data_IF_229011515512
#
_entry.id   IF_229011515512
#
_cell.length_a   1.000
_cell.length_b   1.000
_cell.length_c   1.000
_cell.angle_alpha   90.00
_cell.angle_beta   90.00
_cell.angle_gamma   90.00
#
_symmetry.space_group_name_H-M   'P 1'
#
loop_
_entity.id
_entity.type
_entity.pdbx_description
1 polymer ?
#
# COMPACT_ATOMS: atom_id res chain seq x y z
N UNK A 1 83.97 57.31 -7.77
CA UNK A 1 83.65 58.07 -6.91
C UNK A 1 82.37 57.02 -5.74
N UNK A 2 82.15 57.32 -4.81
CA UNK A 2 81.42 56.04 -4.04
C UNK A 2 80.37 55.81 -4.62
N UNK A 3 79.59 54.38 -3.85
CA UNK A 3 78.58 54.17 -3.00
C UNK A 3 78.36 52.82 -3.72
N UNK A 4 77.99 51.35 -3.31
CA UNK A 4 77.03 50.85 -2.02
C UNK A 4 75.84 50.68 -2.46
N UNK A 5 75.25 49.78 -2.52
CA UNK A 5 75.67 48.49 -1.86
C UNK A 5 73.96 47.69 -2.35
N UNK A 6 74.04 45.98 -1.80
CA UNK A 6 72.93 45.30 -1.77
C UNK A 6 72.25 44.82 -2.77
N UNK A 7 71.90 43.79 -3.17
CA UNK A 7 71.47 42.41 -2.74
C UNK A 7 69.77 41.86 -3.06
N UNK A 8 69.40 41.16 -4.24
CA UNK A 8 68.43 39.76 -3.77
C UNK A 8 68.70 39.33 -5.29
N UNK A 9 69.37 38.29 -5.27
CA UNK A 9 69.21 36.58 -4.79
C UNK A 9 67.52 36.04 -5.87
N UNK A 10 68.63 35.22 -6.38
CA UNK A 10 67.64 34.06 -6.93
C UNK A 10 67.39 33.65 -8.52
N UNK A 11 68.65 33.14 -9.00
CA UNK A 11 68.46 31.56 -9.43
C UNK A 11 67.27 31.35 -10.33
N UNK A 12 67.86 31.56 -11.68
CA UNK A 12 67.92 30.25 -12.62
C UNK A 12 67.10 28.77 -12.08
N UNK A 13 66.34 28.43 -13.12
CA UNK A 13 66.46 26.81 -13.57
C UNK A 13 65.47 27.20 -15.19
N UNK A 14 65.73 26.62 -15.94
CA UNK A 14 65.48 25.92 -16.92
C UNK A 14 64.10 25.45 -17.05
N UNK A 15 63.72 25.45 -18.53
CA UNK A 15 62.17 25.15 -18.52
C UNK A 15 62.46 23.91 -19.09
N UNK A 16 61.95 22.48 -17.75
CA UNK A 16 61.73 21.33 -18.35
C UNK A 16 60.20 21.43 -18.95
N UNK A 17 60.17 21.27 -20.21
CA UNK A 17 59.05 20.78 -21.03
C UNK A 17 58.68 19.50 -20.73
N UNK A 18 57.70 18.93 -19.86
CA UNK A 18 57.24 17.51 -19.68
C UNK A 18 55.93 17.93 -20.11
N UNK A 19 55.41 16.86 -21.20
CA UNK A 19 54.47 16.76 -22.12
C UNK A 19 53.04 16.67 -20.95
N UNK A 20 52.16 17.53 -20.94
CA UNK A 20 50.36 17.63 -20.41
C UNK A 20 50.00 16.66 -21.41
N UNK A 21 50.28 14.72 -21.32
CA UNK A 21 49.27 13.89 -21.61
C UNK A 21 47.94 14.24 -20.60
N UNK A 22 46.94 14.66 -21.11
CA UNK A 22 45.94 15.20 -20.93
C UNK A 22 45.54 14.08 -19.87
N UNK A 23 44.62 14.08 -18.82
CA UNK A 23 44.10 13.59 -18.29
C UNK A 23 43.26 12.56 -19.10
N UNK A 24 43.84 11.13 -18.85
CA UNK A 24 42.99 9.87 -19.29
C UNK A 24 42.31 9.75 -18.38
N UNK A 25 40.69 10.22 -17.76
CA UNK A 25 40.04 10.15 -17.27
C UNK A 25 39.45 8.54 -17.62
N UNK A 26 40.11 7.68 -17.23
CA UNK A 26 39.69 5.87 -17.41
C UNK A 26 38.48 6.38 -16.64
N UNK A 27 37.38 5.69 -17.25
CA UNK A 27 36.25 5.36 -16.99
C UNK A 27 36.73 4.67 -15.70
N UNK A 28 35.84 4.85 -13.95
CA UNK A 28 35.86 3.88 -12.85
C UNK A 28 35.28 2.59 -13.70
N UNK A 29 35.47 1.07 -13.25
CA UNK A 29 34.91 0.39 -13.52
C UNK A 29 33.10 0.33 -13.35
N UNK A 30 32.19 -0.25 -14.26
CA UNK A 30 30.83 -0.29 -14.12
C UNK A 30 30.89 -1.02 -12.72
N UNK A 31 29.34 -0.33 -12.75
CA UNK A 31 28.66 -1.15 -11.44
C UNK A 31 27.69 -1.81 -12.23
N UNK A 32 27.19 -3.00 -11.08
CA UNK A 32 26.26 -3.75 -11.82
C UNK A 32 24.89 -4.01 -11.45
N UNK A 33 23.19 -3.99 -11.50
CA UNK A 33 22.33 -3.58 -10.80
C UNK A 33 21.34 -4.91 -11.66
N UNK A 34 21.61 -5.43 -10.38
CA UNK A 34 20.68 -7.01 -10.78
C UNK A 34 18.80 -6.47 -9.90
N UNK A 35 17.97 -7.17 -10.72
CA UNK A 35 16.29 -7.00 -10.52
C UNK A 35 16.06 -8.00 -10.44
N UNK A 36 15.32 -7.67 -9.37
CA UNK A 36 14.07 -8.71 -9.04
C UNK A 36 12.85 -8.03 -9.31
N UNK A 37 11.52 -9.17 -10.05
CA UNK A 37 10.59 -8.37 -9.83
C UNK A 37 9.54 -9.18 -9.40
N UNK A 38 8.27 -8.84 -8.27
CA UNK A 38 7.63 -9.58 -8.03
C UNK A 38 6.27 -8.73 -8.14
N UNK A 39 5.32 -9.40 -8.26
CA UNK A 39 3.84 -8.97 -8.18
C UNK A 39 2.82 -9.16 -6.96
N UNK A 40 2.23 -8.09 -6.24
CA UNK A 40 1.46 -7.98 -4.97
C UNK A 40 0.15 -8.97 -5.18
N UNK A 41 0.19 -10.19 -5.30
CA UNK A 41 -1.28 -10.65 -5.22
C UNK A 41 -1.88 -10.92 -4.26
N UNK A 42 -3.84 -10.77 -4.51
CA UNK A 42 -4.74 -10.83 -3.70
C UNK A 42 -4.00 -11.49 -2.06
N UNK A 43 -4.62 -10.83 -1.26
CA UNK A 43 -3.53 -11.73 -0.18
C UNK A 43 -2.49 -11.71 0.24
N UNK A 44 -1.54 -10.95 -0.33
CA UNK A 44 -0.22 -9.85 -0.22
C UNK A 44 1.11 -10.94 -0.11
N UNK A 45 0.72 -12.36 -0.69
CA UNK A 45 1.40 -13.18 -0.93
C UNK A 45 2.12 -12.81 -2.57
N UNK A 46 3.57 -12.49 -2.23
CA UNK A 46 4.36 -12.45 -2.96
C UNK A 46 4.83 -13.72 -4.01
N UNK A 47 4.70 -13.68 -5.26
CA UNK A 47 4.86 -14.86 -5.92
C UNK A 47 6.13 -14.03 -7.02
N UNK A 48 6.51 -15.15 -6.99
CA UNK A 48 8.31 -14.70 -8.16
C UNK A 48 7.83 -15.45 -9.55
N UNK A 49 8.15 -14.63 -10.39
CA UNK A 49 8.49 -14.62 -11.88
C UNK A 49 7.32 -15.29 -13.20
N UNK A 50 6.83 -16.04 -12.30
CA UNK A 50 6.24 -16.99 -13.84
C UNK A 50 5.01 -16.31 -14.37
N UNK A 51 4.83 -15.39 -13.92
CA UNK A 51 3.43 -14.58 -14.93
C UNK A 51 4.07 -13.07 -15.46
N UNK A 52 5.25 -12.66 -14.95
CA UNK A 52 5.20 -11.30 -14.87
C UNK A 52 6.53 -11.14 -16.10
N UNK A 53 6.90 -12.47 -17.08
CA UNK A 53 8.03 -12.52 -17.96
C UNK A 53 7.48 -11.23 -19.12
N UNK A 54 6.34 -11.53 -19.57
CA UNK A 54 5.85 -10.26 -20.29
C UNK A 54 5.83 -8.28 -19.94
N UNK A 55 6.02 -8.57 -18.39
CA UNK A 55 5.60 -6.99 -18.23
C UNK A 55 6.86 -6.00 -18.80
N UNK A 56 6.37 -4.96 -18.92
CA UNK A 56 7.41 -4.36 -19.52
C UNK A 56 8.09 -3.51 -18.45
N UNK A 57 9.59 -3.61 -18.93
CA UNK A 57 11.01 -3.03 -17.81
C UNK A 57 11.33 -1.97 -18.75
N UNK A 58 11.49 -1.18 -17.78
CA UNK A 58 12.23 0.50 -17.91
C UNK A 58 13.66 0.95 -17.03
N UNK A 59 14.73 0.72 -17.51
CA UNK A 59 15.42 1.85 -16.81
C UNK A 59 16.11 3.07 -17.33
N UNK A 60 16.06 3.98 -16.50
CA UNK A 60 15.83 5.29 -16.91
C UNK A 60 17.18 6.20 -15.95
N UNK A 61 17.95 6.21 -16.82
CA UNK A 61 19.21 7.31 -15.81
C UNK A 61 18.59 8.62 -15.31
N UNK A 62 19.17 9.53 -14.31
CA UNK A 62 18.43 10.39 -13.69
C UNK A 62 19.07 11.62 -14.77
N UNK A 63 18.15 12.28 -15.09
CA UNK A 63 18.33 13.27 -15.74
C UNK A 63 18.81 12.90 -17.41
N UNK A 64 18.50 11.42 -17.59
CA UNK A 64 19.09 11.24 -19.32
C UNK A 64 17.66 10.51 -19.58
N UNK A 65 18.03 9.78 -20.53
CA UNK A 65 16.49 9.17 -21.74
C UNK A 65 16.94 7.49 -21.12
N UNK A 66 15.90 7.08 -21.81
CA UNK A 66 15.82 5.34 -21.08
C UNK A 66 16.68 4.75 -21.69
N UNK A 67 17.81 3.74 -20.77
CA UNK A 67 18.58 3.17 -21.31
C UNK A 67 18.32 1.75 -21.78
N UNK A 68 17.24 1.43 -20.85
CA UNK A 68 16.47 0.10 -21.47
C UNK A 68 15.00 0.16 -21.29
N UNK A 69 14.84 -0.39 -22.54
CA UNK A 69 13.22 -0.81 -22.73
C UNK A 69 13.24 -2.32 -23.16
N UNK A 70 12.83 -2.93 -22.50
CA UNK A 70 12.95 -4.90 -22.44
C UNK A 70 11.60 -5.19 -21.89
N UNK A 71 11.72 -6.90 -21.43
CA UNK A 71 10.51 -7.32 -20.88
C UNK A 71 11.35 -8.14 -19.40
N UNK A 72 10.51 -7.87 -18.62
CA UNK A 72 11.27 -8.45 -17.11
C UNK A 72 12.07 -10.07 -17.50
N UNK A 73 11.00 -10.73 -18.18
CA UNK A 73 11.31 -11.95 -18.34
C UNK A 73 13.44 -12.43 -18.85
N UNK A 74 13.65 -11.28 -19.63
CA UNK A 74 15.19 -10.41 -20.27
C UNK A 74 15.47 -10.14 -19.56
N UNK A 75 15.46 -9.55 -18.30
CA UNK A 75 16.48 -8.87 -16.96
C UNK A 75 16.47 -9.63 -16.30
N UNK A 76 15.81 -10.42 -15.52
CA UNK A 76 15.66 -11.59 -14.41
C UNK A 76 16.88 -12.22 -14.36
N UNK A 77 17.35 -12.33 -13.43
CA UNK A 77 18.45 -12.93 -13.26
C UNK A 77 19.69 -12.67 -14.29
N UNK A 78 20.22 -11.74 -14.13
CA UNK A 78 20.73 -11.45 -15.26
C UNK A 78 21.70 -9.86 -15.02
N UNK A 79 22.65 -9.98 -14.26
CA UNK A 79 23.25 -8.57 -13.38
C UNK A 79 23.26 -7.29 -15.37
N UNK A 80 23.00 -6.24 -15.31
CA UNK A 80 22.53 -5.10 -16.07
C UNK A 80 24.57 -4.36 -15.60
N UNK A 81 25.25 -4.15 -16.68
CA UNK A 81 25.87 -3.30 -16.20
C UNK A 81 26.24 -2.04 -16.74
N UNK A 82 26.05 -1.14 -15.85
CA UNK A 82 26.09 0.44 -15.98
C UNK A 82 27.01 1.39 -15.36
N UNK A 83 27.02 2.33 -15.80
CA UNK A 83 28.03 3.40 -15.76
C UNK A 83 27.29 3.67 -14.04
N UNK A 84 28.44 4.24 -13.14
CA UNK A 84 28.42 4.73 -11.61
C UNK A 84 26.81 5.96 -11.93
N UNK A 85 25.98 5.74 -11.15
CA UNK A 85 25.12 7.09 -10.84
C UNK A 85 23.73 6.20 -10.66
N UNK A 86 22.67 7.18 -10.56
CA UNK A 86 21.11 7.01 -9.83
C UNK A 86 20.38 6.91 -11.32
N UNK A 87 19.54 5.82 -11.00
CA UNK A 87 18.95 4.82 -12.27
C UNK A 87 17.35 5.32 -11.26
N UNK A 88 16.56 5.19 -12.06
CA UNK A 88 14.77 4.73 -12.33
C UNK A 88 14.14 3.55 -12.52
N UNK A 89 13.81 2.47 -12.19
CA UNK A 89 13.60 1.15 -12.39
C UNK A 89 12.02 1.51 -12.46
N UNK A 90 11.36 1.66 -13.89
CA UNK A 90 9.87 0.97 -13.68
C UNK A 90 9.69 -0.46 -14.58
N UNK A 91 8.61 -0.79 -13.84
CA UNK A 91 7.75 -2.20 -14.51
C UNK A 91 6.47 -2.14 -14.53
N UNK A 92 5.77 -2.11 -15.63
CA UNK A 92 4.15 -2.52 -15.59
C UNK A 92 3.87 -3.52 -16.41
N UNK A 93 2.88 -3.92 -16.46
CA UNK A 93 2.11 -4.86 -17.28
C UNK A 93 1.98 -4.83 -18.92
N UNK A 94 1.04 -3.62 -18.82
CA UNK A 94 0.56 -3.01 -20.28
C UNK A 94 0.69 -1.41 -20.07
N UNK A 95 -0.14 -0.57 -20.45
CA UNK A 95 0.01 0.98 -20.60
C UNK A 95 -1.54 0.78 -20.67
N UNK A 96 -2.20 1.51 -19.56
CA UNK A 96 -3.55 2.29 -19.18
C UNK A 96 -3.59 3.31 -19.76
N UNK A 97 -4.21 3.59 -20.78
CA UNK A 97 -4.38 4.97 -20.88
C UNK A 97 -6.18 5.29 -21.10
N UNK A 98 -7.17 4.42 -20.71
CA UNK A 98 -8.61 4.92 -20.45
C UNK A 98 -9.34 3.33 -20.22
N UNK A 99 -10.75 3.65 -19.41
CA UNK A 99 -11.43 2.90 -18.55
C UNK A 99 -11.51 1.85 -20.04
N UNK A 100 -11.36 0.32 -18.93
CA UNK A 100 -11.37 -0.89 -20.07
C UNK A 100 -11.78 -2.23 -19.01
N UNK A 101 -12.52 -2.77 -19.87
CA UNK A 101 -13.10 -4.11 -19.10
C UNK A 101 -11.43 -5.22 -18.84
N UNK A 102 -11.41 -5.96 -18.35
CA UNK A 102 -10.40 -6.94 -18.00
C UNK A 102 -9.29 -6.65 -18.17
N UNK A 103 -8.85 -5.40 -17.85
CA UNK A 103 -7.27 -4.69 -17.50
C UNK A 103 -7.31 -3.94 -16.40
N UNK A 104 -6.95 -4.80 -15.79
CA UNK A 104 -6.09 -4.71 -14.43
C UNK A 104 -4.55 -3.65 -14.93
N UNK A 105 -4.15 -2.75 -14.04
CA UNK A 105 -2.76 -1.95 -14.47
C UNK A 105 -2.15 -2.10 -12.93
N UNK A 106 -1.08 -2.68 -13.95
CA UNK A 106 -0.14 -3.07 -12.27
C UNK A 106 1.14 -2.11 -12.92
N UNK A 107 1.60 -1.92 -11.71
CA UNK A 107 2.94 -0.78 -11.53
C UNK A 107 3.99 -0.84 -10.73
N UNK A 108 5.12 -0.77 -10.93
CA UNK A 108 6.35 -0.60 -9.98
C UNK A 108 7.66 0.49 -10.40
N UNK A 109 7.90 1.54 -9.17
CA UNK A 109 8.72 2.32 -9.89
C UNK A 109 9.67 2.33 -7.77
N UNK A 110 11.30 2.15 -8.68
CA UNK A 110 12.10 2.43 -7.68
C UNK A 110 13.44 3.19 -7.94
N UNK A 111 13.70 3.63 -7.30
CA UNK A 111 15.26 4.60 -7.11
C UNK A 111 16.78 3.21 -6.42
N UNK A 112 17.37 3.03 -7.92
CA UNK A 112 19.04 2.21 -7.55
C UNK A 112 20.07 3.37 -7.57
N UNK A 113 21.25 3.47 -6.66
CA UNK A 113 22.36 4.04 -6.89
C UNK A 113 22.84 2.73 -7.20
N UNK A 114 23.80 3.01 -8.37
CA UNK A 114 24.62 1.91 -8.94
C UNK A 114 25.90 2.63 -8.48
N UNK A 115 27.24 2.05 -7.74
CA UNK A 115 28.38 1.82 -7.57
C UNK A 115 29.91 1.34 -8.52
N UNK A 116 30.22 2.22 -9.11
CA UNK A 116 31.29 1.60 -9.90
C UNK A 116 31.81 0.53 -8.90
N UNK A 117 31.96 -0.88 -9.72
CA UNK A 117 32.55 -2.11 -9.19
C UNK A 117 32.04 -2.64 -8.20
N UNK A 118 30.68 -2.04 -7.64
CA UNK A 118 29.89 -3.00 -6.74
C UNK A 118 28.37 -3.62 -7.55
N UNK A 119 27.82 -4.48 -6.96
CA UNK A 119 26.51 -5.19 -7.36
C UNK A 119 25.44 -4.50 -6.65
N UNK A 120 24.41 -3.90 -6.96
CA UNK A 120 23.38 -3.28 -6.76
C UNK A 120 22.16 -4.31 -6.40
N UNK A 121 21.39 -4.83 -5.36
CA UNK A 121 20.20 -6.00 -5.94
C UNK A 121 18.93 -5.28 -5.39
N UNK A 122 18.02 -5.31 -6.53
CA UNK A 122 16.77 -4.56 -5.95
C UNK A 122 16.02 -5.68 -6.34
N UNK A 123 14.73 -5.49 -5.36
CA UNK A 123 13.54 -5.92 -5.00
C UNK A 123 12.32 -5.19 -5.64
N UNK A 124 11.69 -5.46 -6.36
CA UNK A 124 10.80 -4.22 -7.55
C UNK A 124 9.64 -5.12 -6.92
N UNK A 125 8.73 -4.60 -6.61
CA UNK A 125 7.56 -4.88 -6.33
C UNK A 125 6.35 -4.06 -7.08
N UNK A 126 5.33 -4.69 -8.24
CA UNK A 126 4.31 -4.47 -8.62
C UNK A 126 3.31 -4.44 -8.12
N UNK A 127 2.16 -3.28 -8.30
CA UNK A 127 1.06 -3.38 -6.93
C UNK A 127 0.08 -2.74 -8.30
N UNK A 128 -1.16 -2.98 -8.18
CA UNK A 128 -2.19 -2.83 -9.19
C UNK A 128 -2.24 -1.35 -9.28
N UNK A 129 -2.80 -0.04 -9.53
CA UNK A 129 -2.88 0.94 -9.57
C UNK A 129 -4.40 1.61 -9.79
N UNK A 130 -4.57 0.57 -10.89
CA UNK A 130 -6.20 1.19 -11.28
C UNK A 130 -7.27 0.45 -10.54
N UNK A 131 -8.03 1.00 -10.25
CA UNK A 131 -9.49 0.64 -8.99
C UNK A 131 -10.63 -0.41 -10.53
N UNK A 132 -10.44 -1.55 -9.88
CA UNK A 132 -11.59 -2.58 -10.54
C UNK A 132 -13.13 -2.14 -10.03
N UNK A 133 -14.23 -2.32 -11.03
CA UNK A 133 -15.97 -1.80 -10.85
C UNK A 133 -16.04 -3.05 -11.45
N UNK A 134 -17.18 -3.70 -10.41
CA UNK A 134 -18.51 -4.77 -11.40
C UNK A 134 -19.50 -3.40 -11.34
N UNK A 135 -20.82 -4.29 -12.25
CA UNK A 135 -22.08 -3.67 -11.90
C UNK A 135 -22.68 -5.26 -11.99
N UNK A 136 -23.97 -5.55 -10.49
CA UNK A 136 -24.83 -6.37 -10.48
C UNK A 136 -26.13 -5.87 -10.91
N UNK A 137 -26.81 -6.54 -11.22
CA UNK A 137 -28.48 -5.83 -11.52
C UNK A 137 -29.09 -7.19 -10.40
N UNK A 138 -30.01 -6.92 -9.63
CA UNK A 138 -30.77 -7.56 -9.28
C UNK A 138 -31.70 -8.66 -9.70
N UNK A 139 -32.05 -9.73 -9.68
CA UNK A 139 -32.91 -10.44 -10.44
C UNK A 139 -34.23 -9.39 -10.29
N UNK A 140 -34.83 -9.65 -9.11
CA UNK A 140 -35.82 -8.51 -9.14
C UNK A 140 -35.91 -7.55 -10.19
N UNK A 141 -34.88 -6.18 -10.75
CA UNK A 141 -34.48 -5.29 -11.18
C UNK A 141 -34.49 -6.03 -12.68
N UNK A 142 -33.79 -7.00 -12.68
CA UNK A 142 -33.79 -7.58 -14.39
C UNK A 142 -35.38 -7.89 -14.60
N UNK A 143 -36.17 -8.88 -13.87
CA UNK A 143 -37.19 -9.25 -13.98
C UNK A 143 -37.99 -7.78 -14.41
N UNK A 144 -37.95 -6.58 -13.72
CA UNK A 144 -38.84 -5.61 -14.11
C UNK A 144 -38.68 -4.45 -15.14
N UNK A 145 -37.94 -4.05 -15.48
CA UNK A 145 -37.01 -3.30 -16.80
C UNK A 145 -36.38 -4.60 -17.55
N UNK A 146 -37.57 -4.00 -18.92
CA UNK A 146 -36.74 -4.92 -20.45
C UNK A 146 -35.76 -4.31 -21.00
N UNK A 147 -35.06 -3.36 -20.98
CA UNK A 147 -33.68 -2.71 -21.13
C UNK A 147 -33.45 -1.94 -20.38
N UNK A 148 -31.79 -2.53 -19.85
CA UNK A 148 -31.05 -1.27 -18.56
C UNK A 148 -29.52 -1.28 -18.87
N UNK A 149 -29.19 -0.28 -18.99
CA UNK A 149 -27.62 -0.19 -18.47
C UNK A 149 -27.39 0.71 -17.34
N UNK A 150 -25.79 0.65 -17.22
CA UNK A 150 -25.18 1.70 -15.87
C UNK A 150 -23.99 1.95 -16.86
N UNK A 151 -23.95 3.22 -16.81
CA UNK A 151 -22.59 4.01 -17.96
C UNK A 151 -21.68 4.59 -16.71
N UNK A 152 -20.47 4.10 -16.63
CA UNK A 152 -19.95 4.20 -15.45
C UNK A 152 -18.95 5.36 -15.92
N UNK A 153 -18.90 6.70 -16.04
CA UNK A 153 -17.89 7.96 -16.66
C UNK A 153 -16.88 8.01 -15.62
N UNK A 154 -15.73 8.08 -16.11
CA UNK A 154 -14.12 8.11 -15.25
C UNK A 154 -13.29 8.99 -16.12
N UNK A 155 -12.07 9.25 -15.61
CA UNK A 155 -10.96 9.97 -16.12
C UNK A 155 -11.12 9.22 -17.44
N UNK A 156 -10.75 9.62 -18.94
CA UNK A 156 -9.75 9.12 -19.55
C UNK A 156 -11.27 8.07 -20.71
N UNK A 157 -12.53 8.49 -20.06
CA UNK A 157 -13.88 7.58 -20.83
C UNK A 157 -14.67 6.85 -19.53
N UNK A 158 -15.41 6.36 -20.59
CA UNK A 158 -16.51 5.48 -19.51
C UNK A 158 -16.50 3.73 -20.44
N UNK A 159 -17.26 3.31 -19.52
CA UNK A 159 -17.46 1.96 -19.58
C UNK A 159 -19.38 1.73 -19.55
N UNK A 160 -19.61 1.37 -20.23
CA UNK A 160 -21.45 0.77 -20.07
C UNK A 160 -21.97 -0.52 -19.66
N UNK A 161 -22.39 -1.45 -18.21
CA UNK A 161 -22.67 -2.14 -18.06
C UNK A 161 -24.40 -2.42 -18.04
N UNK A 162 -24.50 -3.99 -18.54
CA UNK A 162 -25.66 -4.27 -18.90
C UNK A 162 -25.29 -5.83 -18.81
N UNK A 163 -26.43 -7.02 -19.18
CA UNK A 163 -26.77 -8.02 -19.10
C UNK A 163 -25.63 -9.19 -19.42
N UNK A 164 -25.21 -8.24 -20.25
CA UNK A 164 -23.94 -9.28 -21.28
C UNK A 164 -22.40 -8.85 -20.28
N UNK A 165 -22.56 -7.82 -19.59
CA UNK A 165 -21.06 -7.59 -18.90
C UNK A 165 -21.12 -8.04 -17.21
N UNK A 166 -22.33 -8.44 -16.90
CA UNK A 166 -22.30 -8.66 -15.13
C UNK A 166 -21.18 -9.74 -14.66
N UNK A 167 -20.29 -10.64 -15.67
CA UNK A 167 -19.45 -11.36 -14.88
C UNK A 167 -17.95 -10.26 -14.94
N UNK A 168 -17.89 -9.47 -16.01
CA UNK A 168 -16.64 -8.85 -16.12
C UNK A 168 -16.31 -7.15 -15.05
N UNK A 169 -15.18 -7.16 -15.21
CA UNK A 169 -14.58 -5.99 -13.82
C UNK A 169 -14.31 -5.14 -15.27
N UNK A 170 -14.81 -3.75 -15.16
CA UNK A 170 -14.23 -2.41 -15.70
C UNK A 170 -13.63 -2.16 -14.59
N UNK A 171 -11.68 -1.42 -15.38
CA UNK A 171 -11.32 -0.94 -14.83
C UNK A 171 -11.21 0.28 -14.91
N UNK A 172 -10.86 1.50 -14.19
CA UNK A 172 -10.34 2.79 -14.24
C UNK A 172 -9.37 3.74 -13.51
N UNK A 173 -9.13 4.73 -13.71
CA UNK A 173 -8.07 5.41 -12.95
C UNK A 173 -8.49 5.76 -11.80
N UNK A 174 -7.85 5.93 -10.28
CA UNK A 174 -8.69 6.61 -9.55
C UNK A 174 -9.14 7.72 -9.59
N UNK A 175 -9.89 7.94 -8.76
CA UNK A 175 -10.52 9.53 -8.65
C UNK A 175 -12.02 9.21 -8.45
N UNK A 176 -13.05 10.43 -9.25
CA UNK A 176 -14.22 10.25 -9.20
C UNK A 176 -15.00 9.86 -10.44
N UNK A 177 -15.98 8.81 -10.38
CA UNK A 177 -16.69 8.27 -10.96
C UNK A 177 -17.86 9.02 -11.55
N UNK A 178 -18.77 9.01 -12.12
CA UNK A 178 -20.48 9.30 -12.34
C UNK A 178 -20.98 7.80 -12.79
N UNK A 179 -21.84 7.95 -12.37
CA UNK A 179 -22.65 6.54 -12.19
C UNK A 179 -24.22 6.86 -12.91
N UNK A 180 -24.55 6.57 -14.48
CA UNK A 180 -25.80 6.91 -14.96
C UNK A 180 -26.49 5.74 -15.23
N UNK A 181 -27.61 5.16 -14.24
CA UNK A 181 -28.33 4.22 -14.86
C UNK A 181 -29.75 4.79 -15.63
N UNK A 182 -29.73 3.80 -17.06
CA UNK A 182 -30.92 3.84 -18.10
C UNK A 182 -31.41 2.54 -17.85
N UNK A 183 -32.89 3.11 -17.58
CA UNK A 183 -34.06 1.91 -17.61
C UNK A 183 -35.27 2.22 -18.57
N UNK A 184 -35.30 1.17 -19.32
CA UNK A 184 -36.48 1.39 -20.45
C UNK A 184 -36.77 2.65 -20.92
N UNK A 185 -35.51 3.43 -21.63
CA UNK A 185 -35.37 4.44 -22.20
C UNK A 185 -35.22 5.94 -20.97
N UNK A 186 -35.40 5.78 -20.01
CA UNK A 186 -35.10 6.65 -18.91
C UNK A 186 -34.30 6.48 -18.28
N UNK A 187 -33.31 7.56 -18.04
CA UNK A 187 -32.06 7.66 -17.29
C UNK A 187 -32.23 8.79 -16.12
N UNK A 188 -31.69 8.30 -15.11
CA UNK A 188 -31.53 8.84 -13.61
C UNK A 188 -30.64 10.00 -13.76
N UNK A 189 -30.66 10.83 -12.54
CA UNK A 189 -29.74 11.65 -12.66
C UNK A 189 -28.10 11.57 -12.38
N UNK A 190 -26.95 11.46 -13.06
CA UNK A 190 -25.92 10.96 -12.49
C UNK A 190 -25.77 10.86 -10.62
N UNK A 191 -24.90 9.87 -10.34
CA UNK A 191 -24.46 9.82 -9.23
C UNK A 191 -22.98 9.50 -9.02
N UNK A 192 -23.15 10.82 -7.79
CA UNK A 192 -21.45 10.91 -7.71
C UNK A 192 -20.33 9.86 -6.70
N UNK A 193 -19.64 9.36 -7.47
CA UNK A 193 -18.70 8.20 -6.62
C UNK A 193 -17.07 8.64 -6.16
N UNK A 194 -16.16 8.40 -5.48
CA UNK A 194 -14.95 8.18 -5.18
C UNK A 194 -14.17 6.81 -5.56
N UNK A 195 -13.36 6.60 -6.51
CA UNK A 195 -12.70 4.80 -6.20
C UNK A 195 -10.86 5.30 -6.10
N UNK A 196 -10.53 4.29 -5.41
CA UNK A 196 -9.46 4.26 -5.44
C UNK A 196 -8.41 3.39 -5.80
N UNK A 197 -6.90 3.35 -5.82
CA UNK A 197 -6.25 2.80 -6.78
C UNK A 197 -6.40 1.57 -6.18
N UNK A 198 -6.72 1.04 -6.60
CA UNK A 198 -6.21 -1.22 -6.39
C UNK A 198 -7.69 -2.06 -5.91
N UNK A 199 -8.29 -1.08 -5.46
CA UNK A 199 -9.79 -1.39 -5.00
C UNK A 199 -10.61 -1.82 -6.05
N UNK A 200 -11.26 -2.98 -5.62
CA UNK A 200 -12.23 -3.59 -6.57
C UNK A 200 -13.95 -3.28 -5.97
N UNK A 201 -14.45 -2.92 -6.67
CA UNK A 201 -16.37 -1.93 -6.03
C UNK A 201 -17.17 -3.00 -6.98
N UNK A 202 -17.96 -3.36 -6.30
CA UNK A 202 -19.15 -4.05 -6.80
C UNK A 202 -20.12 -3.38 -6.33
N UNK A 203 -21.13 -2.27 -7.77
CA UNK A 203 -22.14 -2.11 -7.45
C UNK A 203 -23.40 -2.72 -7.75
N UNK A 204 -24.36 -3.17 -6.33
CA UNK A 204 -25.56 -4.12 -6.75
C UNK A 204 -27.01 -2.53 -7.29
N UNK A 205 -27.23 -2.61 -8.02
CA UNK A 205 -27.98 -2.17 -8.65
C UNK A 205 -29.85 -2.75 -8.12
N UNK A 206 -30.36 -2.12 -7.13
CA UNK A 206 -31.38 -2.91 -6.50
C UNK A 206 -32.44 -2.09 -6.72
N UNK A 207 -33.78 -2.43 -6.17
CA UNK A 207 -35.18 -1.75 -6.41
C UNK A 207 -35.22 -1.23 -4.50
N UNK A 208 -35.62 0.02 -4.55
CA UNK A 208 -36.38 0.50 -3.22
C UNK A 208 -37.45 1.48 -3.13
N UNK A 209 -38.12 0.75 -1.96
CA UNK A 209 -39.72 1.57 -1.72
C UNK A 209 -40.41 0.88 -0.47
N UNK A 210 -40.53 1.56 0.36
CA UNK A 210 -40.56 1.37 1.65
C UNK A 210 -42.17 1.72 1.23
N UNK A 211 -43.45 1.46 1.53
CA UNK A 211 -44.50 2.17 1.61
C UNK A 211 -44.67 3.99 1.61
N UNK A 212 -45.50 4.30 0.60
CA UNK A 212 -45.33 5.91 0.43
C UNK A 212 -44.31 6.67 -0.01
N UNK A 213 -45.19 7.22 -1.22
CA UNK A 213 -44.12 8.29 -1.43
C UNK A 213 -42.74 8.21 -2.01
N UNK A 214 -42.93 8.57 -3.54
CA UNK A 214 -41.29 8.67 -4.75
C UNK A 214 -40.84 7.46 -4.37
N UNK A 215 -40.64 6.36 -4.74
CA UNK A 215 -40.07 5.18 -5.09
C UNK A 215 -38.42 5.93 -6.28
N UNK A 216 -37.44 5.80 -5.64
CA UNK A 216 -36.01 6.19 -5.98
C UNK A 216 -35.44 4.85 -5.65
N UNK A 217 -34.42 4.40 -6.42
CA UNK A 217 -33.64 3.07 -6.97
C UNK A 217 -32.33 3.19 -5.61
N UNK A 218 -32.01 2.13 -4.93
CA UNK A 218 -31.03 2.06 -4.04
C UNK A 218 -29.81 1.72 -4.73
N UNK A 219 -28.76 1.87 -4.52
CA UNK A 219 -27.39 1.37 -5.07
C UNK A 219 -27.20 0.75 -3.46
N UNK A 220 -27.39 -0.53 -3.86
CA UNK A 220 -26.56 -1.48 -2.65
C UNK A 220 -24.73 -1.49 -3.40
N UNK A 221 -23.70 -0.35 -2.80
CA UNK A 221 -22.41 -0.62 -2.97
C UNK A 221 -22.01 -1.76 -1.89
N UNK A 222 -21.31 -2.84 -2.41
CA UNK A 222 -20.75 -3.65 -1.72
C UNK A 222 -18.77 -3.61 -2.62
N UNK A 223 -17.70 -3.14 -1.55
CA UNK A 223 -16.75 -3.35 -1.82
C UNK A 223 -16.22 -4.48 -1.44
N UNK A 224 -15.92 -5.54 -2.65
CA UNK A 224 -14.72 -6.45 -2.34
C UNK A 224 -13.79 -5.75 -2.09
N UNK A 225 -13.19 -5.96 -0.72
CA UNK A 225 -11.95 -5.32 -0.41
C UNK A 225 -11.10 -6.45 -0.37
N UNK A 226 -11.04 -7.88 -1.12
CA UNK A 226 -9.92 -8.73 -1.15
C UNK A 226 -8.65 -8.41 -1.81
N UNK A 227 -8.51 -7.07 -2.54
CA UNK A 227 -7.34 -6.70 -3.63
C UNK A 227 -6.94 -6.06 -2.71
N UNK A 228 -7.33 -5.09 -2.09
CA UNK A 228 -6.27 -3.70 -1.71
C UNK A 228 -6.27 -3.31 0.15
N UNK A 229 -5.34 -3.33 1.33
CA UNK A 229 -5.91 -2.26 2.15
C UNK A 229 -5.09 -1.16 1.69
N UNK A 230 -5.71 -0.47 1.83
CA UNK A 230 -5.43 1.58 2.21
C UNK A 230 -4.55 1.67 3.35
N UNK A 231 -3.59 2.45 2.86
CA UNK A 231 -2.91 3.17 4.14
C UNK A 231 -3.72 4.52 4.19
N UNK A 232 -4.53 4.51 5.37
CA UNK A 232 -4.77 5.76 5.88
C UNK A 232 -5.91 6.79 5.24
N UNK A 233 -6.98 6.37 5.84
CA UNK A 233 -8.20 7.46 5.68
C UNK A 233 -9.00 8.29 4.65
N UNK A 234 -10.70 8.21 5.02
CA UNK A 234 -11.17 9.34 4.66
C UNK A 234 -12.25 8.74 5.12
N UNK A 235 -13.40 9.70 5.99
CA UNK A 235 -14.64 8.91 6.64
C UNK A 235 -15.88 9.26 5.47
N UNK A 236 -16.82 8.55 5.74
CA UNK A 236 -18.14 8.58 6.04
C UNK A 236 -19.04 7.52 5.88
N UNK A 237 -19.51 7.73 7.25
CA UNK A 237 -20.93 7.25 8.23
C UNK A 237 -21.76 6.74 7.08
N UNK A 238 -21.71 5.21 7.14
CA UNK A 238 -23.11 4.43 6.99
C UNK A 238 -23.09 3.26 6.43
N UNK A 239 -23.09 2.21 7.27
CA UNK A 239 -23.73 0.63 6.80
C UNK A 239 -22.67 -0.23 7.16
N UNK A 240 -21.34 -0.13 7.37
CA UNK A 240 -20.48 -1.45 7.69
C UNK A 240 -19.98 -1.50 9.26
N UNK A 241 -20.41 -2.74 10.18
CA UNK A 241 -20.14 -2.52 11.74
C UNK A 241 -18.96 -2.76 11.61
N UNK A 242 -17.60 -1.74 11.89
CA UNK A 242 -16.30 -2.06 12.62
C UNK A 242 -15.97 -2.52 13.36
N UNK A 243 -15.53 -3.60 13.36
CA UNK A 243 -14.45 -4.35 14.64
C UNK A 243 -15.46 -5.83 14.81
N UNK A 244 -15.93 -6.07 13.69
CA UNK A 244 -17.12 -7.05 14.26
C UNK A 244 -16.28 -8.29 13.72
N UNK A 245 -15.58 -8.46 12.50
CA UNK A 245 -14.72 -9.43 12.28
C UNK A 245 -13.24 -9.00 12.23
N UNK A 246 -12.19 -10.11 11.77
CA UNK A 246 -10.68 -9.79 11.81
C UNK A 246 -10.76 -9.00 10.68
N UNK A 247 -11.74 -8.92 9.49
CA UNK A 247 -11.12 -7.92 8.53
C UNK A 247 -11.98 -6.34 8.66
N UNK A 248 -12.45 -6.20 9.62
CA UNK A 248 -13.00 -5.15 9.96
C UNK A 248 -12.46 -4.52 11.46
N UNK A 249 -11.55 -5.02 11.69
CA UNK A 249 -10.91 -4.80 12.95
C UNK A 249 -10.10 -3.29 12.97
N UNK A 250 -10.59 -2.77 13.89
CA UNK A 250 -9.99 -1.29 14.43
C UNK A 250 -8.44 -1.66 14.42
N UNK A 251 -7.66 -0.17 13.64
CA UNK A 251 -6.77 0.29 14.17
C UNK A 251 -6.63 0.28 15.93
N UNK A 252 -5.36 0.98 15.93
CA UNK A 252 -4.88 0.91 17.38
C UNK A 252 -5.42 2.78 17.47
N UNK A 253 -5.31 3.17 16.55
CA UNK A 253 -5.46 4.57 16.29
C UNK A 253 -7.21 4.79 16.33
N UNK A 254 -8.00 4.25 15.71
CA UNK A 254 -9.13 4.52 15.78
C UNK A 254 -10.09 3.66 16.76
N UNK A 255 -9.42 2.44 17.88
CA UNK A 255 -9.05 1.62 19.38
C UNK A 255 -8.98 2.91 20.18
N UNK A 256 -8.38 3.71 20.40
CA UNK A 256 -8.33 4.49 21.37
C UNK A 256 -9.59 5.11 21.15
N UNK A 257 -10.11 5.55 20.43
CA UNK A 257 -11.70 7.07 20.01
C UNK A 257 -12.89 5.72 20.66
N UNK A 258 -12.35 4.80 20.96
CA UNK A 258 -13.62 4.05 20.95
C UNK A 258 -14.39 4.02 22.59
N UNK A 259 -15.64 4.26 22.67
CA UNK A 259 -16.31 4.42 23.96
C UNK A 259 -15.94 2.90 24.70
N UNK A 260 -15.42 2.99 26.07
CA UNK A 260 -15.23 1.77 26.84
C UNK A 260 -16.41 0.62 27.16
N UNK A 261 -16.91 -0.50 26.88
CA UNK A 261 -17.73 -1.69 27.37
C UNK A 261 -18.29 -2.61 25.77
N UNK A 262 -18.10 -2.18 24.67
CA UNK A 262 -18.15 -2.37 23.57
C UNK A 262 -17.53 -4.15 23.80
N UNK A 263 -18.33 -5.07 23.29
CA UNK A 263 -18.01 -6.46 23.32
C UNK A 263 -17.73 -6.84 22.22
N UNK A 264 -17.12 -8.14 21.60
CA UNK A 264 -16.59 -8.75 20.76
C UNK A 264 -15.77 -7.82 19.72
N UNK A 265 -15.43 -6.57 20.08
CA UNK A 265 -14.37 -6.12 19.16
C UNK A 265 -13.09 -6.25 18.84
N UNK A 266 -12.77 -6.53 16.99
CA UNK A 266 -11.28 -6.58 16.64
C UNK A 266 -10.64 -5.68 17.27
N UNK A 267 -9.43 -5.49 17.47
CA UNK A 267 -8.23 -4.69 16.90
C UNK A 267 -7.12 -5.07 16.46
N UNK A 268 -6.37 -4.58 15.74
CA UNK A 268 -5.22 -4.93 15.16
C UNK A 268 -3.72 -3.94 15.42
N UNK A 269 -3.08 -4.37 15.28
CA UNK A 269 -1.67 -3.77 15.87
C UNK A 269 -0.22 -4.67 16.17
N UNK A 270 0.62 -4.12 16.08
CA UNK A 270 2.06 -4.35 16.39
C UNK A 270 2.19 -4.44 18.24
N UNK A 271 2.42 -5.61 18.24
CA UNK A 271 3.22 -5.99 19.82
C UNK A 271 4.40 -5.27 20.45
N UNK A 272 4.15 -4.36 20.68
CA UNK A 272 5.37 -3.03 20.72
C UNK A 272 5.91 -3.05 22.48
N UNK A 273 5.41 -4.02 23.01
CA UNK A 273 6.25 -4.00 24.64
C UNK A 273 4.76 -4.12 25.73
N UNK A 274 4.84 -3.49 26.77
CA UNK A 274 4.01 -4.53 28.03
C UNK A 274 4.23 -3.02 29.34
N UNK A 275 3.30 -3.18 29.90
CA UNK A 275 2.87 -2.49 31.08
C UNK A 275 3.69 -2.94 32.62
N UNK A 276 4.40 -2.11 33.46
CA UNK A 276 4.66 -1.92 34.90
C UNK A 276 2.45 -2.71 35.24
N UNK A 277 3.01 -3.24 36.73
CA UNK A 277 1.47 -3.01 37.83
C UNK A 277 1.38 -1.31 37.87
N UNK A 278 2.23 -0.51 37.76
CA UNK A 278 2.19 0.70 38.21
C UNK A 278 1.81 1.87 36.47
N UNK A 279 1.57 1.25 35.37
CA UNK A 279 1.21 1.76 34.78
C UNK A 279 2.49 2.37 33.84
N UNK A 280 3.55 1.98 34.00
CA UNK A 280 4.57 2.62 33.23
C UNK A 280 4.49 1.93 31.84
N UNK A 281 4.43 2.47 30.73
CA UNK A 281 4.46 2.00 29.14
C UNK A 281 6.67 1.03 29.25
N UNK A 282 6.52 -0.19 28.36
CA UNK A 282 8.16 -0.17 28.30
C UNK A 282 8.04 -0.51 27.03
N UNK A 283 8.40 -0.01 25.74
CA UNK A 283 8.40 -0.02 24.35
C UNK A 283 9.85 -1.08 23.84
N UNK A 284 9.63 -2.26 23.60
CA UNK A 284 10.37 -3.66 23.22
C UNK A 284 10.74 -4.35 24.57
N UNK A 285 9.74 -3.99 26.13
CA UNK A 285 9.98 -4.26 27.13
C UNK A 285 9.21 -5.52 27.14
N UNK A 286 9.70 -6.77 28.21
CA UNK A 286 8.78 -7.65 28.64
C UNK A 286 9.04 -8.25 30.10
N UNK A 287 8.64 -6.73 30.47
CA UNK A 287 8.15 -6.59 32.32
C UNK A 287 6.81 -7.21 32.58
N UNK A 288 6.20 -8.02 31.82
CA UNK A 288 4.83 -8.24 32.45
C UNK A 288 4.17 -9.07 31.28
N UNK A 289 4.04 -10.59 32.11
CA UNK A 289 3.27 -11.73 31.44
C UNK A 289 1.66 -11.78 31.20
N UNK A 290 1.31 -10.63 32.13
CA UNK A 290 0.01 -10.53 32.15
C UNK A 290 -0.92 -9.20 31.36
N UNK A 291 -0.28 -8.59 30.54
CA UNK A 291 -0.78 -7.59 29.52
C UNK A 291 0.50 -7.30 28.64
N UNK A 292 -0.12 -6.75 27.40
CA UNK A 292 0.88 -6.43 26.20
C UNK A 292 0.16 -5.32 25.75
N UNK A 293 1.35 -3.71 24.85
CA UNK A 293 0.41 -3.07 24.37
C UNK A 293 0.58 -3.43 23.18
N UNK A 294 -0.38 -2.56 22.29
CA UNK A 294 -0.36 -2.82 20.38
C UNK A 294 0.01 -1.19 20.54
N UNK A 295 0.37 -0.98 19.02
CA UNK A 295 0.06 0.49 18.31
C UNK A 295 0.01 0.12 16.78
N UNK A 296 0.11 1.11 16.04
CA UNK A 296 -0.11 0.64 14.59
C UNK A 296 0.85 0.69 13.68
N UNK A 297 2.13 0.46 14.04
CA UNK A 297 3.41 0.61 13.92
C UNK A 297 4.73 0.51 15.01
N UNK A 298 5.70 -0.66 14.25
CA UNK A 298 6.73 -0.80 15.10
C UNK A 298 7.71 -0.43 15.61
N UNK A 299 7.69 1.15 14.84
CA UNK A 299 8.67 1.98 15.02
C UNK A 299 8.41 2.05 16.89
N UNK A 300 9.49 2.90 17.27
CA UNK A 300 9.50 3.88 18.62
C UNK A 300 8.03 4.58 18.56
N UNK A 301 7.37 4.32 19.87
CA UNK A 301 6.25 5.06 19.95
C UNK A 301 6.24 5.31 21.70
N UNK A 302 5.31 6.63 21.91
CA UNK A 302 5.42 6.88 23.45
C UNK A 302 3.68 6.45 24.00
N UNK A 303 3.92 6.41 25.08
CA UNK A 303 2.55 5.56 25.73
C UNK A 303 1.43 6.20 25.36
N UNK A 304 1.01 7.63 24.61
CA UNK A 304 -0.03 7.70 24.15
C UNK A 304 -0.73 6.98 22.80
N UNK A 305 0.27 6.30 22.34
CA UNK A 305 0.31 6.59 21.12
C UNK A 305 0.17 4.33 20.99
N UNK A 306 -0.09 4.28 22.19
CA UNK A 306 -0.04 2.43 22.40
C UNK A 306 -1.39 2.47 22.91
N UNK A 307 -1.97 1.00 22.90
CA UNK A 307 -3.16 0.35 23.26
C UNK A 307 -2.74 -1.11 23.91
N UNK A 308 -2.95 -0.74 25.59
CA UNK A 308 -2.80 -1.54 26.69
C UNK A 308 -4.32 -2.80 26.39
N UNK A 309 -3.56 -4.12 26.42
CA UNK A 309 -4.78 -5.57 25.67
C UNK A 309 -4.22 -6.33 27.47
N UNK A 310 -5.04 -6.47 28.23
CA UNK A 310 -5.35 -7.29 29.63
C UNK A 310 -4.84 -8.97 28.77
N UNK A 311 -3.59 -10.05 29.13
CA UNK A 311 -3.92 -11.06 29.02
C UNK A 311 -4.14 -11.92 30.43
N UNK A 312 -5.35 -12.18 30.39
CA UNK A 312 -6.16 -13.48 31.59
C UNK A 312 -5.11 -14.83 31.58
N UNK A 313 -4.59 -15.14 32.81
CA UNK A 313 -4.20 -16.78 32.76
C UNK A 313 -5.00 -17.50 31.68
N UNK A 314 -4.36 -18.12 30.92
CA UNK A 314 -5.00 -19.10 29.96
C UNK A 314 -4.31 -19.02 28.67
N UNK A 315 -4.56 -19.31 27.31
CA UNK A 315 -4.07 -19.79 26.06
C UNK A 315 -3.71 -18.63 25.27
N UNK A 316 -4.56 -17.48 24.66
CA UNK A 316 -4.42 -16.57 24.51
C UNK A 316 -2.92 -15.87 25.57
N UNK A 317 -2.58 -15.36 26.74
CA UNK A 317 -1.77 -15.56 27.73
C UNK A 317 -0.22 -16.29 27.27
N UNK A 318 -0.49 -17.36 27.08
CA UNK A 318 0.79 -18.28 27.33
C UNK A 318 1.22 -18.43 25.70
N UNK A 319 -0.17 -17.78 24.61
CA UNK A 319 0.50 -17.63 23.03
C UNK A 319 1.42 -16.13 23.10
N UNK A 320 0.24 -15.26 23.34
CA UNK A 320 0.88 -13.51 23.31
C UNK A 320 2.13 -13.10 23.96
N UNK A 321 2.61 -13.54 25.25
CA UNK A 321 3.11 -12.71 26.14
C UNK A 321 4.48 -12.31 25.95
N UNK A 322 5.16 -11.35 25.56
CA UNK A 322 6.70 -11.21 25.33
C UNK A 322 7.34 -11.42 26.28
N UNK A 323 7.23 -12.01 27.97
CA UNK A 323 7.98 -12.71 28.78
C UNK A 323 8.19 -14.05 28.04
N UNK A 324 7.48 -15.24 27.53
CA UNK A 324 7.44 -16.26 27.31
C UNK A 324 7.64 -16.57 25.66
N UNK A 325 7.19 -15.36 25.43
CA UNK A 325 7.22 -15.40 23.82
C UNK A 325 7.95 -14.01 23.17
N UNK A 326 9.56 -13.43 23.20
CA UNK A 326 9.94 -12.79 22.81
C UNK A 326 9.87 -12.33 21.71
N UNK A 327 9.96 -13.50 20.63
CA UNK A 327 10.05 -13.24 19.22
C UNK A 327 8.24 -12.77 18.94
N UNK A 328 7.86 -12.67 19.51
CA UNK A 328 6.58 -11.81 19.52
C UNK A 328 6.51 -10.19 19.09
N UNK A 329 7.95 -9.78 19.73
CA UNK A 329 8.13 -8.03 20.04
C UNK A 329 7.48 -7.86 18.53
N UNK A 330 7.21 -6.90 18.37
CA UNK A 330 6.99 -6.22 16.44
C UNK A 330 6.12 -6.97 15.74
N UNK A 331 5.62 -8.00 16.03
CA UNK A 331 4.38 -8.88 15.35
C UNK A 331 2.89 -8.03 15.26
N UNK A 332 2.86 -8.00 14.17
CA UNK A 332 1.38 -7.88 14.09
C UNK A 332 0.17 -9.33 14.82
N UNK A 333 -0.81 -8.28 15.42
CA UNK A 333 -1.90 -9.47 15.96
C UNK A 333 -3.26 -9.12 15.75
N UNK A 334 -4.10 -9.45 15.42
CA UNK A 334 -5.40 -9.04 15.87
C UNK A 334 -5.92 -9.80 17.02
N UNK A 335 -6.64 -9.31 17.74
CA UNK A 335 -6.90 -9.57 18.88
C UNK A 335 -8.88 -9.19 19.08
N UNK A 336 -9.69 -10.36 19.39
CA UNK A 336 -11.06 -9.74 19.66
C UNK A 336 -10.91 -9.99 20.99
N UNK A 337 -12.08 -8.70 21.78
CA UNK A 337 -12.15 -8.34 23.12
C UNK A 337 -13.38 -7.59 23.82
N UNK A 338 -13.45 -6.82 24.65
CA UNK A 338 -14.41 -5.93 25.09
C UNK A 338 -13.45 -4.68 25.36
N UNK A 339 -13.85 -3.44 24.60
CA UNK A 339 -13.53 -1.92 24.91
C UNK A 339 -13.19 -1.50 26.27
N UNK A 340 -11.95 -1.14 26.63
CA UNK A 340 -12.21 -0.21 28.02
C UNK A 340 -11.79 0.74 27.49
N UNK A 341 -12.38 2.02 28.88
CA UNK A 341 -12.28 3.42 28.61
C UNK A 341 -10.94 3.91 29.44
N UNK A 342 -10.61 2.68 30.45
CA UNK A 342 -9.20 3.18 31.25
C UNK A 342 -8.69 1.83 31.39
N UNK A 343 -7.58 1.63 31.02
CA UNK A 343 -6.73 0.42 31.21
C UNK A 343 -5.08 0.94 31.23
N UNK A 344 -4.61 1.08 32.63
CA UNK A 344 -2.93 1.74 33.01
C UNK A 344 -3.41 3.30 32.31
N UNK A 345 -4.38 3.46 32.57
CA UNK A 345 -5.06 5.68 31.89
C UNK A 345 -5.33 5.81 30.59
N UNK A 346 -5.02 4.69 29.49
CA UNK A 346 -5.46 4.83 28.41
C UNK A 346 -6.60 3.90 27.64
N UNK A 347 -7.30 4.40 27.06
CA UNK A 347 -8.27 3.13 26.12
C UNK A 347 -7.32 2.01 26.09
N UNK A 348 -8.60 1.05 26.29
CA UNK A 348 -7.57 -0.47 26.12
C UNK A 348 -8.70 -1.53 26.00
N UNK A 349 -7.63 -2.75 25.93
CA UNK A 349 -8.36 -4.06 25.55
C UNK A 349 -8.84 -4.98 26.53
N UNK A 350 -9.46 -5.45 27.39
CA UNK A 350 -9.64 -6.40 28.18
C UNK A 350 -10.50 -7.66 27.70
N UNK A 351 -10.52 -8.72 28.78
CA UNK A 351 -11.15 -10.03 28.67
C UNK A 351 -11.26 -10.34 26.52
N UNK A 352 -10.04 -10.73 26.55
CA UNK A 352 -9.77 -11.32 24.98
C UNK A 352 -10.10 -12.64 24.94
N UNK A 353 -10.65 -12.90 23.58
CA UNK A 353 -11.43 -14.17 23.40
C UNK A 353 -11.30 -14.86 22.24
N UNK A 354 -10.61 -14.08 21.46
CA UNK A 354 -9.83 -14.74 20.04
C UNK A 354 -8.28 -13.91 20.02
N UNK A 355 -7.88 -14.21 18.98
CA UNK A 355 -6.65 -13.89 18.67
C UNK A 355 -6.11 -14.83 17.41
N UNK A 356 -5.32 -13.98 15.97
CA UNK A 356 -5.41 -14.21 15.00
C UNK A 356 -3.89 -13.59 14.60
N UNK A 357 -3.08 -14.17 14.47
CA UNK A 357 -1.47 -13.47 13.58
C UNK A 357 -1.58 -13.12 12.08
#
# INVERSE_FOLDING_TARGET
MRRNILKAAGCILFAALWACNGLNIVPGPDGFLVVDVAVETPFGVRTRSTGLDNYVFLLIKQGGDTLYNSTVGKITGSPLSLTPGNYTIEVFNEPFTAPAYDKPYFYGSQTAEVVGGESCEVLLVCKQENAGVRVVFSEAFSQKYTTYSMNILGTGGALNYDSTTESRWGYFFPGQINLTLTADGSSLEPIERQIQARYMYNFLVEESGGTQDNVEPVFTLSVDTVRTWVSSTWNNTEGTVRGLTKETAYTIAEARTLEGGLNDIWVCGYIVGCYSSGGVFFFGGNESATNLALADSESYIEKPLSYPVELPLGTIRDALNVVDNPGNLLKKVWIKGKTNASYFGLPGLKSPKEYSW
#
